data_IF_907403936888
#
_entry.id   IF_907403936888
#
_cell.length_a   1.000
_cell.length_b   1.000
_cell.length_c   1.000
_cell.angle_alpha   90.00
_cell.angle_beta   90.00
_cell.angle_gamma   90.00
#
_symmetry.space_group_name_H-M   'P 1'
#
loop_
_entity.id
_entity.type
_entity.pdbx_description
1 polymer ?
#
# COMPACT_ATOMS: atom_id res chain seq x y z
N UNK A 1 6.24 16.29 -9.31
CA UNK A 1 6.36 15.35 -8.24
C UNK A 1 5.00 14.59 -7.92
N UNK A 2 4.16 14.23 -8.99
CA UNK A 2 2.92 13.50 -8.55
C UNK A 2 2.86 12.13 -7.86
N UNK A 3 4.00 11.36 -8.13
CA UNK A 3 4.04 10.32 -7.49
C UNK A 3 4.41 9.80 -6.06
N UNK A 4 3.86 9.30 -5.40
CA UNK A 4 3.94 8.48 -4.07
C UNK A 4 4.73 6.92 -4.70
N UNK A 5 5.53 6.71 -3.88
CA UNK A 5 6.02 5.15 -3.69
C UNK A 5 6.09 4.32 -2.52
N UNK A 6 5.98 3.45 -2.14
CA UNK A 6 6.45 2.44 -1.27
C UNK A 6 6.86 1.22 -1.96
N UNK A 7 7.63 0.44 -1.46
CA UNK A 7 8.56 -0.61 -1.76
C UNK A 7 8.51 -1.38 -0.45
N UNK A 8 7.89 -2.00 -0.21
CA UNK A 8 8.01 -3.48 0.84
C UNK A 8 9.19 -4.23 1.03
N UNK A 9 9.81 -4.18 2.05
CA UNK A 9 11.23 -4.87 1.97
C UNK A 9 11.01 -6.24 2.82
N UNK A 10 10.28 -6.59 4.12
CA UNK A 10 10.17 -7.61 5.19
C UNK A 10 8.63 -7.40 5.57
N UNK A 11 8.19 -8.50 5.25
CA UNK A 11 6.82 -9.20 6.32
C UNK A 11 7.22 -9.31 7.63
N UNK A 12 7.02 -8.98 8.84
CA UNK A 12 6.89 -9.45 10.20
C UNK A 12 5.19 -9.72 10.27
N UNK A 13 5.37 -11.34 10.55
CA UNK A 13 4.19 -11.51 11.17
C UNK A 13 3.95 -11.62 12.81
N UNK A 14 2.76 -11.20 13.17
CA UNK A 14 2.36 -10.48 14.15
C UNK A 14 1.34 -10.97 15.36
N UNK A 15 0.46 -11.66 14.22
CA UNK A 15 -1.06 -12.62 14.54
C UNK A 15 -0.67 -13.77 13.72
N UNK A 16 -2.21 -14.81 12.97
CA UNK A 16 -2.75 -15.03 12.66
C UNK A 16 -3.05 -14.77 11.50
N UNK A 17 -3.97 -13.37 11.38
CA UNK A 17 -3.84 -12.28 10.40
C UNK A 17 -3.60 -10.96 10.26
N UNK A 18 -1.97 -10.75 11.14
CA UNK A 18 -2.10 -9.72 10.58
C UNK A 18 -0.43 -9.51 10.80
N UNK A 19 0.35 -8.50 10.26
CA UNK A 19 1.91 -8.61 10.35
C UNK A 19 1.85 -6.94 10.25
N UNK A 20 3.38 -6.25 10.33
CA UNK A 20 3.92 -5.31 10.11
C UNK A 20 4.94 -5.66 8.87
N UNK A 21 4.36 -4.36 7.51
CA UNK A 21 5.27 -4.82 6.54
C UNK A 21 6.30 -3.09 6.37
N UNK A 22 7.03 -3.35 6.79
CA UNK A 22 8.70 -2.71 6.89
C UNK A 22 9.06 -2.25 5.46
N UNK A 23 9.04 -0.80 5.01
CA UNK A 23 9.51 -0.71 3.68
C UNK A 23 10.18 0.46 3.43
N UNK A 24 10.15 1.66 2.56
CA UNK A 24 10.48 3.11 1.90
C UNK A 24 9.57 3.29 1.73
N UNK A 25 8.99 4.49 1.79
CA UNK A 25 8.12 5.58 1.38
C UNK A 25 9.02 6.84 1.10
N UNK A 26 9.11 6.78 -0.60
CA UNK A 26 9.14 8.06 -1.28
C UNK A 26 7.98 8.73 -1.52
N UNK A 27 8.01 10.07 -0.95
CA UNK A 27 6.78 11.07 -1.80
C UNK A 27 7.45 12.34 -1.22
N UNK A 28 7.54 13.21 -2.01
CA UNK A 28 7.70 15.05 -2.75
C UNK A 28 9.49 14.75 -2.80
N UNK A 29 9.99 13.67 -3.34
CA UNK A 29 11.68 13.54 -3.27
C UNK A 29 11.99 12.75 -2.25
N UNK A 30 11.47 13.01 -1.08
CA UNK A 30 12.04 12.30 0.76
C UNK A 30 12.00 10.97 0.63
N UNK A 31 13.12 10.24 0.81
CA UNK A 31 12.89 8.60 1.35
C UNK A 31 12.89 8.89 2.39
N UNK A 32 11.99 7.80 3.22
CA UNK A 32 11.98 7.00 4.69
C UNK A 32 11.29 5.71 4.60
N UNK A 33 12.21 4.91 5.44
CA UNK A 33 11.80 4.13 6.36
C UNK A 33 9.98 4.00 6.96
N UNK A 34 9.39 3.08 7.00
CA UNK A 34 7.60 3.42 7.29
C UNK A 34 7.28 2.01 7.18
N UNK A 35 6.69 1.51 8.09
CA UNK A 35 6.22 0.89 8.88
C UNK A 35 4.44 0.50 8.49
N UNK A 36 3.83 -0.44 7.83
CA UNK A 36 2.43 -0.68 8.00
C UNK A 36 1.86 -1.82 8.56
N UNK A 37 1.11 -1.38 9.43
CA UNK A 37 0.11 -2.80 10.00
C UNK A 37 -0.82 -2.85 9.27
N UNK A 38 -0.84 -4.23 8.83
CA UNK A 38 -1.11 -4.90 7.77
C UNK A 38 -2.35 -5.60 8.35
N UNK A 39 -3.22 -5.83 7.84
CA UNK A 39 -4.40 -7.12 8.64
C UNK A 39 -4.99 -8.04 6.97
N UNK A 40 -4.61 -8.75 7.13
CA UNK A 40 -5.51 -9.57 6.26
C UNK A 40 -6.58 -9.65 6.43
N UNK A 41 -7.93 -9.58 5.15
CA UNK A 41 -9.10 -9.40 5.99
C UNK A 41 -10.14 -10.71 5.45
N UNK A 42 -9.56 -11.08 4.57
CA UNK A 42 -9.87 -12.58 3.49
C UNK A 42 -9.65 -13.15 2.43
N UNK A 43 -9.49 -14.17 1.94
CA UNK A 43 -9.88 -14.38 0.98
C UNK A 43 -10.66 -16.02 0.32
N UNK A 44 -10.91 -15.56 -0.69
CA UNK A 44 -12.20 -16.83 -1.11
C UNK A 44 -12.75 -16.30 -2.50
N UNK A 45 -13.36 -17.58 -3.15
CA UNK A 45 -13.73 -17.44 -4.54
C UNK A 45 -14.50 -16.42 -4.38
N UNK A 46 -14.87 -15.62 -5.89
CA UNK A 46 -15.85 -14.74 -5.70
C UNK A 46 -16.95 -15.45 -6.91
N UNK A 47 -18.01 -15.49 -6.35
CA UNK A 47 -19.03 -16.41 -7.78
C UNK A 47 -19.17 -15.79 -9.07
N UNK A 48 -19.10 -14.30 -9.17
CA UNK A 48 -19.41 -13.51 -10.46
C UNK A 48 -18.36 -13.61 -11.06
N UNK A 49 -17.05 -13.17 -10.25
CA UNK A 49 -15.93 -13.42 -11.57
C UNK A 49 -15.27 -14.60 -11.55
N UNK A 50 -15.64 -15.94 -11.27
CA UNK A 50 -14.94 -16.70 -10.89
C UNK A 50 -13.33 -17.07 -10.87
N UNK A 51 -12.80 -15.81 -9.81
CA UNK A 51 -11.45 -15.79 -9.52
C UNK A 51 -10.98 -15.93 -7.94
N UNK A 52 -10.18 -16.46 -7.26
CA UNK A 52 -10.30 -15.77 -6.29
C UNK A 52 -9.37 -14.87 -5.87
N UNK A 53 -10.38 -14.00 -4.95
CA UNK A 53 -9.46 -12.60 -4.42
C UNK A 53 -9.30 -12.52 -2.78
N UNK A 54 -8.40 -11.80 -2.41
CA UNK A 54 -7.95 -11.48 -1.25
C UNK A 54 -7.44 -10.31 -0.88
N UNK A 55 -8.30 -9.62 0.12
CA UNK A 55 -8.52 -8.68 0.90
C UNK A 55 -7.27 -8.26 1.89
N UNK A 56 -7.18 -7.29 1.75
CA UNK A 56 -6.44 -6.47 2.55
C UNK A 56 -6.33 -5.08 3.30
N UNK A 57 -6.12 -4.82 4.44
CA UNK A 57 -5.81 -3.23 4.95
C UNK A 57 -4.63 -2.84 5.43
N UNK A 58 -4.31 -1.98 5.57
CA UNK A 58 -2.84 -1.30 6.30
C UNK A 58 -3.13 0.10 6.48
N UNK A 59 -2.76 0.67 7.68
CA UNK A 59 -2.33 1.64 8.27
C UNK A 59 -0.80 2.20 8.91
N UNK A 60 -0.85 3.01 8.59
CA UNK A 60 0.16 3.95 9.44
C UNK A 60 0.15 5.30 9.69
N UNK A 61 0.53 6.17 10.64
CA UNK A 61 0.73 7.45 10.82
C UNK A 61 2.02 8.29 9.96
N UNK A 62 2.00 9.30 9.59
CA UNK A 62 3.03 10.20 8.84
C UNK A 62 3.87 11.60 9.21
N UNK A 63 4.45 11.91 9.69
CA UNK A 63 4.62 13.36 9.96
C UNK A 63 4.86 13.91 8.45
N UNK A 64 4.05 14.57 7.68
CA UNK A 64 3.84 15.18 6.88
C UNK A 64 5.22 16.55 6.42
N UNK A 65 5.59 17.20 7.98
CA UNK A 65 7.26 17.91 7.83
C UNK A 65 8.15 17.03 7.37
N UNK A 66 7.91 15.56 7.78
CA UNK A 66 9.32 14.88 7.36
C UNK A 66 9.28 14.73 6.07
N UNK A 67 8.44 14.80 5.46
CA UNK A 67 8.27 14.83 3.59
C UNK A 67 7.98 16.12 2.98
N UNK A 68 8.54 17.35 3.79
CA UNK A 68 8.81 18.49 2.95
C UNK A 68 7.19 19.07 3.22
N UNK A 69 6.54 18.77 3.39
CA UNK A 69 4.89 19.35 3.42
C UNK A 69 5.27 20.92 4.65
N UNK A 70 5.73 22.07 4.54
CA UNK A 70 6.04 22.98 5.74
C UNK A 70 4.61 23.78 5.86
N UNK A 71 3.85 24.25 4.92
CA UNK A 71 2.76 25.14 4.76
C UNK A 71 1.67 24.81 6.09
N UNK A 72 1.65 26.40 6.34
CA UNK A 72 0.96 26.06 7.79
C UNK A 72 1.27 25.44 8.70
N UNK A 73 2.11 24.93 9.04
CA UNK A 73 2.86 24.44 10.34
C UNK A 73 2.50 24.81 11.68
N UNK A 74 2.15 26.16 11.76
CA UNK A 74 1.72 26.59 13.31
C UNK A 74 0.14 26.38 13.24
N UNK A 75 -0.87 26.19 12.02
CA UNK A 75 -2.23 25.91 12.31
C UNK A 75 -2.65 24.51 11.95
N UNK A 76 -1.36 23.83 11.30
CA UNK A 76 -2.02 22.49 10.74
C UNK A 76 -1.09 21.48 11.11
N UNK A 77 -1.73 20.18 11.93
CA UNK A 77 -0.70 19.23 12.58
C UNK A 77 -0.08 18.44 11.50
N UNK A 78 0.98 18.13 12.00
CA UNK A 78 2.20 17.31 11.24
C UNK A 78 1.29 16.11 11.08
N UNK A 79 0.80 15.67 12.07
CA UNK A 79 0.57 14.02 11.87
C UNK A 79 -0.37 13.63 10.74
N UNK A 80 -0.36 12.57 9.91
CA UNK A 80 -1.27 12.37 8.99
C UNK A 80 -1.81 10.39 8.63
N UNK A 81 -2.26 10.44 9.03
CA UNK A 81 -3.24 8.63 9.07
C UNK A 81 -3.30 8.27 7.32
N UNK A 82 -2.45 7.14 7.30
CA UNK A 82 -2.79 6.27 6.27
C UNK A 82 -3.51 5.27 5.91
N UNK A 83 -4.51 5.14 5.95
CA UNK A 83 -5.56 3.86 5.20
C UNK A 83 -5.30 3.60 4.18
N UNK A 84 -5.37 2.33 3.61
CA UNK A 84 -4.93 1.54 2.48
C UNK A 84 -5.29 0.28 2.81
N UNK A 85 -6.56 -0.26 1.60
CA UNK A 85 -7.78 -0.71 1.35
C UNK A 85 -7.44 -1.45 0.11
N UNK A 86 -6.96 -2.89 -0.54
CA UNK A 86 -6.57 -3.71 -1.08
C UNK A 86 -6.90 -4.85 -2.00
N UNK A 87 -7.60 -5.08 -2.57
CA UNK A 87 -8.02 -6.27 -3.04
C UNK A 87 -6.99 -7.02 -4.36
N UNK A 88 -6.54 -7.91 -4.16
CA UNK A 88 -5.67 -8.75 -4.79
C UNK A 88 -6.49 -10.06 -5.99
N UNK A 89 -7.01 -10.00 -7.15
CA UNK A 89 -7.24 -10.98 -7.73
C UNK A 89 -5.76 -12.41 -7.97
N UNK A 90 -6.58 -13.67 -7.92
CA UNK A 90 -5.52 -14.41 -8.25
C UNK A 90 -4.87 -14.79 -9.49
N UNK A 91 -3.83 -14.42 -9.77
CA UNK A 91 -3.76 -15.02 -11.53
C UNK A 91 -2.83 -15.98 -11.65
N UNK A 92 -2.93 -16.31 -12.72
CA UNK A 92 -2.39 -18.06 -12.61
C UNK A 92 -0.66 -17.54 -13.59
N UNK A 93 -0.40 -16.21 -14.22
CA UNK A 93 0.93 -16.03 -14.88
C UNK A 93 1.62 -15.24 -13.87
N UNK A 94 2.95 -15.79 -14.05
CA UNK A 94 4.12 -15.50 -12.79
C UNK A 94 4.67 -13.98 -13.34
N UNK A 95 4.57 -13.06 -12.20
CA UNK A 95 4.78 -11.61 -11.69
C UNK A 95 5.70 -11.10 -12.88
N UNK A 96 5.25 -10.55 -14.31
CA UNK A 96 5.77 -9.93 -15.10
C UNK A 96 5.32 -10.13 -16.27
N UNK A 97 4.57 -10.73 -16.68
CA UNK A 97 3.85 -11.32 -18.18
C UNK A 97 2.48 -10.58 -18.14
N UNK A 98 1.67 -9.90 -16.70
CA UNK A 98 0.50 -9.46 -17.08
C UNK A 98 0.81 -8.08 -16.99
N UNK A 99 1.51 -7.26 -17.22
CA UNK A 99 1.27 -5.81 -17.51
C UNK A 99 1.14 -4.98 -18.64
N UNK A 100 1.61 -5.93 -20.00
CA UNK A 100 1.58 -5.65 -21.46
C UNK A 100 -0.08 -5.81 -22.12
N UNK A 101 -1.20 -6.10 -21.55
CA UNK A 101 -1.86 -6.42 -22.24
C UNK A 101 -3.32 -5.19 -21.88
N UNK A 102 -2.87 -4.12 -21.16
CA UNK A 102 -3.99 -2.60 -21.38
C UNK A 102 -3.42 -1.86 -22.53
N UNK A 103 -3.81 -2.28 -23.63
CA UNK A 103 -3.40 -1.51 -25.22
C UNK A 103 -5.08 -0.23 -24.66
N UNK A 104 -4.47 0.86 -24.86
CA UNK A 104 -5.64 1.42 -24.66
C UNK A 104 -5.92 1.68 -26.32
N UNK A 105 -7.49 1.40 -26.06
CA UNK A 105 -8.54 1.09 -27.40
C UNK A 105 -8.56 2.77 -27.69
N UNK A 106 -8.42 3.33 -28.58
CA UNK A 106 -8.25 4.59 -29.58
C UNK A 106 -10.30 5.73 -29.05
#
# INVERSE_FOLDING_TARGET
>A
WPTARFIGRRLEKTAASEGILHGELWLRGVRRDVDLAVTFNRAGGDPYAFKDKAGFSARTELDRFDFGMQTYREVVGGPVELRIEVEGVRSAAPPGEAATDATEEH
#
